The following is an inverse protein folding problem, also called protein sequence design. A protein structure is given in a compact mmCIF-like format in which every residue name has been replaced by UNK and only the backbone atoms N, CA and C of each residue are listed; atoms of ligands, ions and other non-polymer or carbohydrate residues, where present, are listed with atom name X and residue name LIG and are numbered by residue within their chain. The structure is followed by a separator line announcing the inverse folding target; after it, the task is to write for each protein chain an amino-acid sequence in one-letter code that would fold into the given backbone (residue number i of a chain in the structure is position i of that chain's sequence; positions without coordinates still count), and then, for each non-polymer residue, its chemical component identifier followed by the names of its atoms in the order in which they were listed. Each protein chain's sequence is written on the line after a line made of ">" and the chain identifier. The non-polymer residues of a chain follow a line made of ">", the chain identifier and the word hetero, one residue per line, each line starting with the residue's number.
data_IF_864778111885
#
_entry.id   IF_864778111885
#
_cell.length_a   1.000
_cell.length_b   1.000
_cell.length_c   1.000
_cell.angle_alpha   90.00
_cell.angle_beta   90.00
_cell.angle_gamma   90.00
#
_symmetry.space_group_name_H-M   'P 1'
#
loop_
_entity.id
_entity.type
_entity.pdbx_description
1 polymer ?
#
# COMPACT_ATOMS: atom_id res chain seq x y z
N UNK A 1 19.73 31.70 -13.61
CA UNK A 1 20.36 31.28 -12.88
C UNK A 1 20.68 29.77 -13.85
N UNK A 2 21.95 29.36 -14.38
CA UNK A 2 21.91 28.26 -14.91
C UNK A 2 22.29 27.26 -13.62
N UNK A 3 21.91 25.87 -13.91
CA UNK A 3 22.46 25.40 -12.56
C UNK A 3 23.43 24.48 -13.22
N UNK A 4 24.69 23.94 -12.59
CA UNK A 4 25.88 23.33 -12.80
C UNK A 4 25.86 22.21 -13.17
N UNK A 5 26.52 21.76 -13.72
CA UNK A 5 26.91 20.24 -14.35
C UNK A 5 26.97 19.33 -12.30
N UNK A 6 26.43 18.50 -12.66
CA UNK A 6 26.36 17.75 -11.74
C UNK A 6 27.73 16.44 -11.59
N UNK A 7 28.52 16.64 -10.79
CA UNK A 7 29.66 15.72 -10.37
C UNK A 7 28.73 14.18 -10.72
N UNK A 8 30.12 13.44 -11.35
CA UNK A 8 29.37 11.88 -11.61
C UNK A 8 29.57 11.10 -10.25
N UNK A 9 30.24 11.86 -9.23
CA UNK A 9 29.48 11.39 -7.88
C UNK A 9 28.34 11.52 -7.14
N UNK A 10 28.02 13.07 -7.17
CA UNK A 10 26.69 13.39 -7.24
C UNK A 10 25.33 12.35 -7.83
N UNK A 11 26.04 12.23 -9.30
CA UNK A 11 24.95 11.74 -10.11
C UNK A 11 24.39 9.75 -9.86
N UNK A 12 26.07 9.45 -9.11
CA UNK A 12 25.75 8.04 -8.84
C UNK A 12 25.05 8.05 -7.04
N UNK A 13 25.13 8.79 -6.07
CA UNK A 13 24.44 9.20 -4.78
C UNK A 13 22.58 9.11 -5.54
N UNK A 14 22.58 10.13 -6.16
CA UNK A 14 21.42 9.88 -6.19
C UNK A 14 20.61 8.81 -6.93
N UNK A 15 21.32 8.47 -7.87
CA UNK A 15 20.66 6.82 -8.58
C UNK A 15 20.84 5.80 -7.28
N UNK A 16 21.92 5.43 -6.19
CA UNK A 16 21.84 4.98 -5.16
C UNK A 16 20.93 5.14 -4.26
N UNK A 17 20.17 6.49 -4.43
CA UNK A 17 19.27 6.93 -3.43
C UNK A 17 17.84 6.66 -3.62
N UNK A 18 17.60 6.77 -5.35
CA UNK A 18 16.14 6.52 -6.04
C UNK A 18 16.24 5.29 -5.48
N UNK A 19 17.13 4.37 -5.85
CA UNK A 19 17.15 2.53 -6.11
C UNK A 19 16.76 2.27 -4.53
N UNK A 20 17.45 2.89 -3.22
CA UNK A 20 16.73 2.39 -2.03
C UNK A 20 15.45 3.05 -1.86
N UNK A 21 15.15 4.48 -1.95
CA UNK A 21 13.72 4.67 -2.01
C UNK A 21 12.69 3.49 -3.06
N UNK A 22 12.80 3.26 -3.52
CA UNK A 22 12.00 2.32 -4.77
C UNK A 22 12.24 0.86 -3.88
N UNK A 23 13.63 0.61 -3.38
CA UNK A 23 13.37 -1.15 -2.38
C UNK A 23 12.51 -1.26 -1.25
N UNK A 24 12.69 0.23 -0.50
CA UNK A 24 12.23 0.28 0.72
C UNK A 24 10.63 0.11 0.64
N UNK A 25 10.03 0.68 -0.56
CA UNK A 25 8.42 0.78 -0.95
C UNK A 25 8.16 -0.74 -1.42
N UNK A 26 8.65 -1.22 -2.11
CA UNK A 26 9.01 -2.81 -2.34
C UNK A 26 8.63 -3.62 -0.83
N UNK A 27 10.00 -3.59 -0.46
CA UNK A 27 10.15 -4.58 0.98
C UNK A 27 8.80 -4.12 1.75
N UNK A 28 8.33 -2.74 2.02
CA UNK A 28 7.06 -2.39 2.71
C UNK A 28 5.87 -3.38 2.15
N UNK A 29 5.76 -2.89 0.82
CA UNK A 29 4.20 -3.84 0.35
C UNK A 29 4.62 -5.71 0.30
N UNK A 30 5.64 -5.95 0.36
CA UNK A 30 5.65 -7.27 0.31
C UNK A 30 5.66 -7.78 1.87
N UNK A 31 5.96 -7.25 3.02
CA UNK A 31 5.56 -7.02 4.60
C UNK A 31 4.16 -6.82 4.72
N UNK A 32 3.79 -5.52 4.65
CA UNK A 32 2.14 -5.60 4.38
C UNK A 32 1.19 -6.58 3.80
N UNK A 33 1.53 -7.30 2.59
CA UNK A 33 1.32 -8.25 1.61
C UNK A 33 1.07 -9.66 2.63
N UNK A 34 1.84 -9.60 3.01
CA UNK A 34 2.37 -11.19 4.28
C UNK A 34 1.47 -10.94 5.24
N UNK A 35 1.45 -9.63 6.25
CA UNK A 35 0.42 -9.26 7.03
C UNK A 35 -0.86 -9.53 6.70
N UNK A 36 -1.25 -9.07 5.76
CA UNK A 36 -2.64 -9.06 5.26
C UNK A 36 -3.52 -10.94 5.00
N UNK A 37 -2.16 -11.48 4.10
CA UNK A 37 -2.79 -13.02 3.99
C UNK A 37 -2.57 -13.80 5.31
N UNK A 38 -1.59 -13.41 6.69
CA UNK A 38 -1.97 -13.77 7.85
C UNK A 38 -3.47 -13.91 8.29
N UNK A 39 -4.13 -12.96 8.51
CA UNK A 39 -5.50 -12.43 8.37
C UNK A 39 -6.36 -13.83 8.04
N UNK A 40 -6.10 -14.19 6.68
CA UNK A 40 -7.17 -15.01 5.99
C UNK A 40 -6.49 -16.28 6.22
N UNK A 41 -5.07 -16.84 6.60
CA UNK A 41 -4.77 -18.29 7.05
C UNK A 41 -5.39 -19.00 8.36
N UNK A 42 -6.00 -17.64 9.12
CA UNK A 42 -6.45 -17.92 10.52
C UNK A 42 -7.73 -18.03 10.57
N UNK A 43 -8.37 -17.40 9.56
CA UNK A 43 -9.49 -16.94 9.59
C UNK A 43 -10.12 -18.81 9.16
N UNK A 44 -9.22 -19.01 7.74
CA UNK A 44 -9.62 -20.27 7.19
C UNK A 44 -9.34 -21.90 8.47
N UNK A 45 -7.89 -21.57 8.98
CA UNK A 45 -7.72 -22.28 10.42
C UNK A 45 -8.89 -22.88 11.08
N UNK A 46 -9.49 -21.68 11.64
CA UNK A 46 -10.27 -21.44 12.41
C UNK A 46 -12.07 -22.15 11.84
N UNK A 47 -12.05 -22.24 10.65
CA UNK A 47 -13.28 -22.65 10.15
C UNK A 47 -12.94 -24.01 9.75
N UNK A 48 -11.96 -24.62 9.62
CA UNK A 48 -11.65 -26.11 9.62
C UNK A 48 -11.59 -26.95 10.72
N UNK A 49 -11.63 -25.97 11.95
CA UNK A 49 -11.51 -26.60 13.47
C UNK A 49 -12.30 -26.21 14.02
N UNK A 50 -12.83 -27.49 14.63
CA UNK A 50 -14.34 -27.92 15.09
C UNK A 50 -14.71 -26.74 15.65
N UNK A 51 -13.91 -25.70 16.03
CA UNK A 51 -14.71 -24.25 17.23
C UNK A 51 -16.35 -23.98 17.32
N UNK A 52 -16.64 -24.14 15.60
CA UNK A 52 -17.85 -23.52 15.29
C UNK A 52 -18.74 -24.58 16.06
N UNK A 53 -18.28 -25.63 16.28
CA UNK A 53 -19.68 -27.32 16.61
C UNK A 53 -18.71 -26.56 18.25
N UNK A 54 -18.45 -25.96 18.93
CA UNK A 54 -17.89 -25.72 20.41
C UNK A 54 -19.10 -24.04 20.53
N UNK A 55 -18.73 -23.32 20.10
CA UNK A 55 -19.93 -21.82 19.94
C UNK A 55 -21.09 -22.21 19.82
N UNK A 56 -21.35 -23.27 18.75
CA UNK A 56 -22.85 -23.27 18.32
C UNK A 56 -23.19 -23.96 19.41
N UNK A 57 -22.99 -25.03 20.24
CA UNK A 57 -23.11 -25.86 21.68
C UNK A 57 -22.99 -24.95 22.93
N UNK A 58 -22.53 -23.07 22.65
CA UNK A 58 -22.74 -22.42 23.57
C UNK A 58 -24.06 -20.80 23.31
N UNK A 59 -24.57 -21.15 22.23
CA UNK A 59 -25.65 -20.44 21.82
C UNK A 59 -25.27 -19.04 21.40
N UNK A 60 -23.78 -18.59 21.17
CA UNK A 60 -23.22 -17.68 21.15
C UNK A 60 -23.93 -17.25 19.53
N UNK A 61 -24.18 -15.92 19.38
CA UNK A 61 -24.91 -15.55 17.77
C UNK A 61 -23.96 -15.19 16.65
N UNK A 62 -23.90 -15.63 15.95
CA UNK A 62 -22.59 -15.89 14.76
C UNK A 62 -22.43 -14.93 14.30
N UNK A 63 -22.90 -13.13 14.78
CA UNK A 63 -22.10 -11.97 14.28
C UNK A 63 -21.55 -11.50 15.44
N UNK A 64 -21.69 -12.27 16.70
CA UNK A 64 -20.49 -11.53 17.84
C UNK A 64 -19.12 -12.25 17.54
N UNK A 65 -19.36 -13.47 16.99
CA UNK A 65 -17.82 -14.00 16.63
C UNK A 65 -16.79 -13.28 15.29
N UNK A 66 -18.13 -12.77 14.39
CA UNK A 66 -17.55 -12.36 13.26
C UNK A 66 -16.85 -10.54 13.64
N UNK A 67 -17.58 -9.92 14.38
CA UNK A 67 -17.10 -9.11 15.05
C UNK A 67 -15.96 -9.03 15.98
N UNK A 68 -15.81 -9.65 16.73
CA UNK A 68 -14.53 -9.94 17.89
C UNK A 68 -13.32 -10.70 16.87
N UNK A 69 -13.23 -11.30 16.01
CA UNK A 69 -12.46 -11.49 15.02
C UNK A 69 -11.93 -10.56 14.37
N UNK A 70 -12.78 -9.83 13.31
CA UNK A 70 -12.11 -8.25 12.88
C UNK A 70 -11.41 -7.51 14.29
N UNK A 71 -12.09 -7.28 15.72
CA UNK A 71 -11.65 -6.61 16.19
C UNK A 71 -10.11 -7.22 16.30
N UNK A 72 -9.67 -8.38 16.57
CA UNK A 72 -8.53 -8.69 17.12
C UNK A 72 -7.55 -8.63 15.80
N UNK A 73 -8.02 -8.70 14.55
CA UNK A 73 -7.47 -8.35 13.56
C UNK A 73 -6.91 -7.35 13.12
N UNK A 74 -8.27 -6.02 13.45
CA UNK A 74 -7.93 -5.04 13.32
C UNK A 74 -6.27 -4.60 14.27
N UNK A 75 -6.63 -4.88 15.70
CA UNK A 75 -6.14 -4.80 16.93
C UNK A 75 -4.41 -5.35 16.61
N UNK A 76 -4.08 -6.93 15.59
CA UNK A 76 -3.16 -6.93 15.41
C UNK A 76 -2.60 -6.27 14.50
N UNK A 77 -3.54 -5.58 13.11
CA UNK A 77 -2.76 -4.87 12.17
C UNK A 77 -2.28 -3.16 13.00
N UNK A 78 -3.30 -2.72 13.77
CA UNK A 78 -2.63 -1.51 14.42
C UNK A 78 -1.29 -1.88 14.62
N UNK A 79 -0.72 -2.84 15.75
CA UNK A 79 0.29 -3.05 16.40
C UNK A 79 1.38 -3.09 14.89
N UNK A 80 1.22 -4.03 13.85
CA UNK A 80 2.43 -3.93 12.70
C UNK A 80 2.39 -2.24 12.31
N UNK A 81 1.22 -1.63 12.28
CA UNK A 81 1.50 -0.25 12.00
C UNK A 81 2.20 0.54 12.02
N UNK A 82 2.04 0.56 13.94
CA UNK A 82 2.90 1.37 14.69
C UNK A 82 4.00 0.81 14.68
N UNK A 83 4.50 -0.44 14.64
CA UNK A 83 5.91 -0.77 14.24
C UNK A 83 6.21 -0.30 13.02
N UNK A 84 5.71 -0.27 12.08
CA UNK A 84 6.13 0.28 10.81
C UNK A 84 6.37 1.89 10.58
N UNK A 85 5.81 2.43 11.40
CA UNK A 85 5.71 4.35 12.23
C UNK A 85 7.14 4.32 12.46
N UNK A 86 7.16 3.20 13.98
CA UNK A 86 8.26 3.23 14.52
C UNK A 86 10.17 3.00 13.71
N UNK A 87 9.58 2.22 12.89
CA UNK A 87 10.98 1.69 11.75
C UNK A 87 11.47 2.98 11.08
N UNK A 88 10.48 3.61 10.59
CA UNK A 88 11.03 4.64 9.82
C UNK A 88 11.22 5.78 10.44
N UNK A 89 11.10 6.34 11.70
CA UNK A 89 11.35 7.09 12.59
C UNK A 89 12.16 7.00 12.88
N UNK A 90 12.78 5.60 13.12
CA UNK A 90 14.42 4.92 13.64
C UNK A 90 15.19 5.49 12.35
N UNK A 91 14.80 4.94 11.43
CA UNK A 91 15.36 5.45 10.19
C UNK A 91 15.79 6.69 9.46
N UNK A 92 15.74 7.30 10.34
CA UNK A 92 15.62 9.24 10.03
C UNK A 92 15.81 9.58 8.44
N UNK A 93 15.03 9.15 7.60
CA UNK A 93 14.75 9.85 6.82
C UNK A 93 14.02 10.82 6.29
N UNK A 94 14.69 11.93 5.65
CA UNK A 94 14.12 13.14 5.75
C UNK A 94 13.34 13.49 5.63
N UNK A 95 12.29 12.95 4.71
CA UNK A 95 11.01 12.82 4.26
C UNK A 95 9.77 12.33 4.88
N UNK A 96 10.69 11.21 6.17
CA UNK A 96 9.23 11.09 6.63
C UNK A 96 9.65 11.38 8.27
N UNK A 97 10.20 12.54 8.55
CA UNK A 97 10.38 13.20 9.60
C UNK A 97 9.11 14.63 9.76
N UNK A 98 9.18 14.64 10.95
CA UNK A 98 8.10 15.79 11.63
C UNK A 98 6.56 15.52 10.62
N UNK A 99 5.89 16.60 10.42
CA UNK A 99 4.76 16.84 9.64
C UNK A 99 4.20 15.65 8.63
N UNK A 100 5.46 15.23 7.88
CA UNK A 100 4.87 14.01 7.27
C UNK A 100 4.55 12.79 8.32
N UNK A 101 4.59 12.58 8.92
CA UNK A 101 4.47 11.69 10.10
C UNK A 101 3.01 11.55 10.22
N UNK A 102 1.98 12.32 10.37
CA UNK A 102 0.70 12.81 10.51
C UNK A 102 -0.04 11.86 8.93
N UNK A 103 0.41 12.38 8.04
CA UNK A 103 0.47 11.54 7.18
C UNK A 103 0.85 10.12 6.51
N UNK A 104 1.87 9.94 6.96
CA UNK A 104 2.09 7.80 7.19
C UNK A 104 0.87 7.64 8.32
N UNK A 105 0.89 8.26 9.03
CA UNK A 105 -0.25 7.65 9.89
C UNK A 105 -1.68 7.69 9.45
N UNK A 106 -1.80 8.43 8.86
CA UNK A 106 -3.57 8.34 8.01
C UNK A 106 -3.25 7.67 6.92
N UNK A 107 -2.46 7.36 6.24
CA UNK A 107 -1.82 6.54 5.15
C UNK A 107 -1.99 4.95 5.38
N UNK A 108 -1.30 4.39 6.95
CA UNK A 108 -0.89 3.37 6.92
C UNK A 108 -2.78 2.72 8.26
N UNK A 109 -3.29 3.98 8.18
CA UNK A 109 -5.09 3.91 9.27
C UNK A 109 -5.38 3.57 7.89
N UNK A 110 -5.70 4.04 7.18
CA UNK A 110 -6.80 3.88 6.10
C UNK A 110 -6.07 2.08 5.38
N UNK A 111 -5.02 2.38 5.10
CA UNK A 111 -4.36 1.12 4.70
C UNK A 111 -5.06 -0.23 5.56
N UNK A 112 -5.23 -0.19 7.09
CA UNK A 112 -5.50 -1.82 8.15
C UNK A 112 -7.23 -1.76 8.15
N UNK A 113 -7.52 -0.17 7.38
CA UNK A 113 -9.23 0.09 7.52
C UNK A 113 -9.63 -1.36 6.73
N UNK A 114 -9.10 -0.80 5.05
CA UNK A 114 -9.42 -1.10 3.76
C UNK A 114 -8.50 -2.30 3.55
N UNK A 115 -7.69 -2.70 4.03
CA UNK A 115 -6.87 -4.29 4.16
C UNK A 115 -7.65 -5.13 4.23
N UNK A 116 -8.43 -5.63 5.59
CA UNK A 116 -8.91 -6.50 6.57
C UNK A 116 -10.36 -6.94 6.01
N UNK A 117 -11.08 -6.23 5.24
CA UNK A 117 -12.33 -6.44 4.37
C UNK A 117 -12.25 -7.20 3.25
N UNK A 118 -10.97 -6.74 2.73
CA UNK A 118 -10.69 -6.82 1.39
C UNK A 118 -10.10 -8.81 1.34
N UNK A 119 -9.60 -8.81 2.39
CA UNK A 119 -8.68 -10.35 2.57
C UNK A 119 -10.04 -11.04 3.48
N UNK A 120 -10.83 -10.89 3.74
CA UNK A 120 -12.22 -11.44 4.15
C UNK A 120 -12.91 -11.88 3.55
N UNK A 121 -13.61 -10.51 2.31
CA UNK A 121 -13.94 -11.36 0.39
C UNK A 121 -12.97 -12.37 -0.09
N UNK A 122 -11.94 -12.18 0.00
CA UNK A 122 -10.86 -13.17 -0.43
C UNK A 122 -10.83 -14.67 -0.26
N UNK A 123 -11.09 -14.57 1.34
CA UNK A 123 -11.01 -15.75 2.07
C UNK A 123 -11.78 -16.66 1.28
N UNK A 124 -12.62 -16.55 0.73
CA UNK A 124 -14.27 -17.45 0.30
C UNK A 124 -13.42 -18.13 -0.94
N UNK A 125 -12.74 -17.88 -1.44
CA UNK A 125 -12.41 -18.57 -2.85
C UNK A 125 -11.61 -19.75 -2.31
N UNK A 126 -10.83 -19.81 -1.02
CA UNK A 126 -9.78 -21.21 -0.95
C UNK A 126 -10.88 -22.02 0.48
N UNK A 127 -10.25 -23.35 0.39
CA UNK A 127 -10.64 -24.09 1.43
C UNK A 127 -9.37 -24.30 2.71
N UNK A 128 -8.23 -24.57 2.01
CA UNK A 128 -6.80 -24.88 2.58
C UNK A 128 -6.43 -23.52 3.06
N UNK A 129 -5.78 -23.33 4.26
CA UNK A 129 -4.68 -22.74 5.23
C UNK A 129 -3.79 -21.68 4.25
N UNK A 130 -3.20 -22.68 4.14
CA UNK A 130 -1.78 -22.58 3.16
C UNK A 130 -2.39 -22.29 1.87
N UNK A 131 -3.15 -22.42 1.26
CA UNK A 131 -3.61 -22.23 0.16
C UNK A 131 -3.87 -20.93 -0.13
N UNK A 132 -4.81 -20.45 0.64
CA UNK A 132 -5.25 -19.11 0.96
C UNK A 132 -4.20 -18.17 1.62
N UNK A 133 -3.42 -18.43 2.12
CA UNK A 133 -1.85 -17.93 2.70
C UNK A 133 -1.23 -17.34 1.64
N UNK A 134 -0.62 -18.20 0.96
CA UNK A 134 0.31 -18.22 -0.45
C UNK A 134 -0.47 -17.57 -1.53
N UNK A 135 -2.12 -17.68 -1.46
CA UNK A 135 -2.51 -17.42 -3.10
C UNK A 135 -2.89 -16.25 -2.74
N UNK A 136 -3.93 -15.82 -1.11
CA UNK A 136 -3.72 -14.16 -1.08
C UNK A 136 -2.67 -13.23 -0.90
N UNK A 137 -1.76 -13.90 -0.79
CA UNK A 137 -0.75 -13.05 -0.60
C UNK A 137 -0.19 -12.92 -1.73
N UNK A 138 -0.23 -13.90 -2.83
CA UNK A 138 0.73 -13.68 -4.04
C UNK A 138 -0.08 -12.51 -4.80
N UNK A 139 -1.53 -12.56 -5.11
CA UNK A 139 -2.33 -11.54 -5.54
C UNK A 139 -2.55 -10.37 -4.99
N UNK A 140 -2.19 -9.98 -3.78
CA UNK A 140 -2.15 -9.17 -3.02
C UNK A 140 -0.45 -8.20 -3.57
N UNK A 141 0.46 -9.31 -3.37
CA UNK A 141 1.14 -8.65 -3.52
C UNK A 141 1.70 -8.17 -5.29
N UNK A 142 1.14 -9.59 -5.91
CA UNK A 142 1.15 -9.05 -7.66
C UNK A 142 0.47 -7.71 -8.01
N UNK A 143 -0.55 -7.47 -7.44
CA UNK A 143 -1.49 -6.23 -7.92
C UNK A 143 -0.54 -4.92 -7.31
N UNK A 144 -0.23 -5.11 -5.89
CA UNK A 144 0.66 -4.22 -5.58
C UNK A 144 1.76 -3.62 -5.93
N UNK A 145 2.80 -4.68 -6.10
CA UNK A 145 3.89 -4.13 -6.76
C UNK A 145 3.94 -3.66 -8.48
N UNK A 146 3.51 -4.91 -9.14
CA UNK A 146 3.54 -4.83 -10.69
C UNK A 146 2.03 -3.35 -10.63
N UNK A 147 1.13 -2.91 -9.82
CA UNK A 147 0.46 -1.99 -9.58
C UNK A 147 1.35 -0.83 -10.00
N UNK A 148 2.14 -0.72 -8.74
CA UNK A 148 3.43 0.45 -8.94
C UNK A 148 4.20 0.92 -9.43
N UNK A 149 4.72 -0.31 -10.26
CA UNK A 149 6.08 -0.54 -10.85
C UNK A 149 5.30 0.42 -12.75
N UNK A 150 4.38 -0.56 -12.80
CA UNK A 150 3.75 0.26 -14.04
C UNK A 150 3.55 1.36 -13.72
N UNK A 151 2.92 2.21 -12.71
CA UNK A 151 2.46 3.91 -12.58
C UNK A 151 3.97 4.38 -12.58
N UNK A 152 4.63 3.78 -11.55
CA UNK A 152 6.16 4.03 -11.81
C UNK A 152 7.33 4.67 -12.80
N UNK A 153 6.72 3.39 -13.99
CA UNK A 153 7.20 3.74 -15.32
C UNK A 153 6.86 4.70 -16.14
N UNK A 154 5.62 4.25 -16.00
CA UNK A 154 4.65 5.08 -16.83
C UNK A 154 4.85 6.82 -16.53
N UNK A 155 4.73 7.47 -15.47
CA UNK A 155 5.38 8.71 -14.93
C UNK A 155 6.89 9.34 -15.35
N UNK A 156 8.01 7.80 -15.38
CA UNK A 156 9.49 8.23 -15.63
C UNK A 156 9.47 8.66 -16.81
N UNK A 157 8.46 7.77 -18.07
CA UNK A 157 8.35 7.77 -19.20
C UNK A 157 7.47 9.17 -19.84
N UNK A 158 6.89 9.99 -18.83
CA UNK A 158 5.87 11.01 -19.07
C UNK A 158 6.99 11.84 -18.50
N UNK A 159 7.65 12.37 -18.04
CA UNK A 159 8.97 13.29 -17.88
C UNK A 159 10.33 13.26 -18.90
N UNK A 160 10.38 12.38 -19.15
CA UNK A 160 11.09 11.90 -20.26
C UNK A 160 11.03 12.97 -22.27
N UNK A 161 9.27 12.19 -21.89
CA UNK A 161 8.72 12.57 -23.54
C UNK A 161 7.62 13.57 -23.51
N UNK A 162 7.28 14.11 -22.59
CA UNK A 162 6.32 15.40 -22.07
C UNK A 162 5.25 15.27 -23.09
N UNK A 163 4.79 13.94 -23.34
CA UNK A 163 3.36 13.57 -24.18
C UNK A 163 1.95 13.34 -23.13
N UNK A 164 0.72 14.53 -23.96
CA UNK A 164 -0.35 14.51 -23.05
C UNK A 164 -1.04 13.18 -22.87
N UNK A 165 -0.78 12.07 -24.12
CA UNK A 165 -1.42 10.63 -23.99
C UNK A 165 -1.31 10.08 -22.83
N UNK A 166 0.11 10.12 -22.55
CA UNK A 166 0.45 8.99 -21.42
C UNK A 166 0.02 9.26 -20.55
N UNK A 167 -0.10 10.92 -20.17
CA UNK A 167 -1.11 10.84 -18.72
C UNK A 167 -2.32 10.38 -18.50
N UNK A 168 -2.99 11.15 -19.54
CA UNK A 168 -4.34 10.27 -19.64
C UNK A 168 -4.41 8.87 -19.04
N UNK A 169 -3.81 8.30 -19.87
CA UNK A 169 -3.57 6.86 -19.78
C UNK A 169 -2.88 6.14 -17.99
N UNK A 170 -2.41 7.04 -17.42
CA UNK A 170 -1.44 7.16 -16.51
C UNK A 170 -3.15 7.62 -14.96
N UNK A 171 -3.54 8.32 -15.30
CA UNK A 171 -4.67 8.82 -14.32
C UNK A 171 -5.63 7.83 -14.41
N UNK A 172 -6.46 7.07 -15.96
CA UNK A 172 -7.18 6.16 -15.79
C UNK A 172 -6.74 5.05 -14.54
N UNK A 173 -5.28 4.38 -15.00
CA UNK A 173 -4.89 3.23 -14.32
C UNK A 173 -4.65 3.59 -12.82
N UNK A 174 -4.31 4.66 -12.67
CA UNK A 174 -4.07 5.10 -10.71
C UNK A 174 -5.31 5.14 -10.34
N UNK A 175 -6.25 5.94 -10.69
CA UNK A 175 -7.88 5.89 -10.66
C UNK A 175 -8.57 4.07 -10.28
N UNK A 176 -8.20 3.28 -11.15
CA UNK A 176 -8.85 2.25 -11.02
C UNK A 176 -8.06 1.19 -10.32
N UNK A 177 -6.83 1.55 -9.82
CA UNK A 177 -5.76 0.54 -9.08
C UNK A 177 -5.97 1.25 -7.56
N UNK A 178 -6.02 2.34 -7.08
CA UNK A 178 -6.74 2.94 -6.00
C UNK A 178 -8.23 2.24 -5.66
N UNK A 179 -9.08 2.10 -6.25
CA UNK A 179 -10.21 1.44 -5.68
C UNK A 179 -9.88 0.22 -5.51
N UNK A 180 -9.44 -0.54 -6.35
CA UNK A 180 -8.76 -1.99 -6.43
C UNK A 180 -8.20 -2.50 -5.41
N UNK A 181 -7.12 -1.85 -5.23
CA UNK A 181 -5.95 -2.30 -4.49
C UNK A 181 -5.39 -1.32 -3.43
N UNK A 182 -5.56 -1.78 -1.93
CA UNK A 182 -4.94 -0.83 -0.56
C UNK A 182 -3.03 -0.92 -1.17
N UNK A 183 -3.20 -1.99 -0.97
CA UNK A 183 -1.50 -2.38 -1.03
C UNK A 183 -0.65 -1.19 -2.50
N UNK A 184 -1.36 -1.14 -3.67
CA UNK A 184 -1.08 0.07 -4.66
C UNK A 184 -1.13 1.41 -3.53
N UNK A 185 -2.53 1.45 -3.15
CA UNK A 185 -2.25 2.87 -2.69
C UNK A 185 -1.24 3.51 -1.51
N UNK A 186 -1.00 2.25 -0.58
CA UNK A 186 0.26 2.27 0.35
C UNK A 186 1.69 2.31 -0.67
N UNK A 187 2.11 1.75 -1.35
CA UNK A 187 3.02 1.93 -2.10
C UNK A 187 3.40 3.34 -2.34
N UNK A 188 2.40 3.74 -3.15
CA UNK A 188 2.41 5.27 -3.92
C UNK A 188 2.59 6.23 -2.94
N UNK A 189 1.70 6.18 -1.47
CA UNK A 189 2.00 7.26 -0.56
C UNK A 189 3.30 7.33 0.17
N UNK A 190 3.94 5.85 0.21
CA UNK A 190 5.42 6.10 0.67
C UNK A 190 5.92 6.65 -0.03
N UNK A 191 6.12 6.53 -1.11
CA UNK A 191 7.06 6.76 -2.18
C UNK A 191 6.94 8.12 -2.14
N UNK A 192 5.70 8.94 -2.54
CA UNK A 192 5.40 10.23 -2.54
C UNK A 192 6.05 11.23 -1.28
N UNK A 193 5.70 10.41 0.22
CA UNK A 193 6.26 10.93 1.34
C UNK A 193 8.16 11.48 1.33
N UNK A 194 8.26 9.38 0.58
CA UNK A 194 9.86 9.65 0.45
C UNK A 194 10.64 10.81 -0.29
N UNK A 195 9.68 10.54 -1.69
CA UNK A 195 10.44 11.90 -2.43
C UNK A 195 9.66 13.41 -2.64
N UNK A 196 8.89 13.66 -1.33
CA UNK A 196 8.86 15.39 -1.07
C UNK A 196 9.80 15.93 -0.72
N UNK A 197 10.74 17.18 -1.49
CA UNK A 197 9.87 18.45 -2.72
C UNK A 197 8.75 17.79 -3.32
N UNK A 198 7.42 17.81 -2.52
CA UNK A 198 5.98 18.20 -3.39
C UNK A 198 5.70 17.78 -3.57
N UNK A 199 4.23 17.39 -3.24
CA UNK A 199 2.98 17.79 -4.32
C UNK A 199 3.64 17.63 -5.74
N UNK A 200 3.65 16.63 -6.75
CA UNK A 200 3.89 15.93 -7.59
C UNK A 200 3.35 17.08 -8.56
N UNK A 201 4.45 17.25 -9.42
CA UNK A 201 3.79 18.92 -10.28
C UNK A 201 2.37 18.46 -11.53
N UNK A 202 1.78 16.96 -11.58
CA UNK A 202 0.69 17.32 -11.96
C UNK A 202 -0.15 17.35 -11.14
N UNK A 203 -0.36 17.50 -9.68
CA UNK A 203 -1.77 18.18 -8.70
C UNK A 203 -1.84 19.30 -8.91
N UNK A 204 -0.68 19.82 -9.29
CA UNK A 204 -0.37 21.45 -9.36
C UNK A 204 -1.05 21.62 -11.02
N UNK A 205 -0.85 20.83 -11.57
CA UNK A 205 -1.03 21.20 -13.33
C UNK A 205 -2.77 20.55 -13.17
N UNK A 206 -3.30 19.73 -12.93
CA UNK A 206 -4.67 19.33 -12.64
C UNK A 206 -5.45 20.54 -12.03
N UNK A 207 -4.91 20.70 -11.07
CA UNK A 207 -5.56 21.93 -9.99
C UNK A 207 -5.54 23.55 -10.56
N UNK A 208 -4.57 23.40 -11.46
CA UNK A 208 -4.11 24.91 -12.60
C UNK A 208 -5.22 24.64 -14.00
N UNK A 209 -5.60 23.78 -14.48
CA UNK A 209 -6.14 23.58 -15.31
C UNK A 209 -7.42 24.15 -14.73
N UNK A 210 -7.73 25.29 -15.56
CA UNK A 210 -9.08 26.33 -15.47
C UNK A 210 -10.30 25.07 -15.78
N UNK A 211 -10.91 25.22 -14.40
CA UNK A 211 -12.46 24.09 -15.29
C UNK A 211 -13.01 25.43 -16.06
N UNK A 212 -12.61 24.95 -17.69
CA UNK A 212 -13.30 25.97 -18.57
C UNK A 212 -14.09 24.68 -19.72
N UNK A 213 -15.52 24.65 -19.14
CA UNK A 213 -16.47 25.01 -19.82
C UNK A 213 -16.67 24.06 -21.52
N UNK A 214 -17.29 23.47 -21.02
CA UNK A 214 -18.03 21.90 -22.19
C UNK A 214 -18.92 21.14 -21.77
#
# INVERSE_FOLDING_TARGET
>A
SHPMPSLPTELSEQIDNAAGNLLLVLLTLLAMSGLSASFSAFLVAEAASSSKLVQLAAGAPRLAFWVANYAFDFGLSCVVLLSTVLLFSLSGLPGLTGGSVGALCALLIAFGLSAVPLTYCLHFLYNDEMEALQGINTILTTVGILGFLVVWILESIYNLLLSPQILKVATVMKAVLRVVSPHFCLGRGIFQLIGSEGVDPWEREVCALPHSQG
#
